data_IF_451905546618
#
_entry.id   IF_451905546618
#
_cell.length_a   1.000
_cell.length_b   1.000
_cell.length_c   1.000
_cell.angle_alpha   90.00
_cell.angle_beta   90.00
_cell.angle_gamma   90.00
#
_symmetry.space_group_name_H-M   'P 1'
#
loop_
_entity.id
_entity.type
_entity.pdbx_description
1 polymer ?
#
# COMPACT_ATOMS: atom_id res chain seq x y z
N UNK A 1 22.15 17.56 62.49
CA UNK A 1 21.97 16.65 63.26
C UNK A 1 19.99 17.58 62.95
N UNK A 2 19.57 16.52 61.63
CA UNK A 2 18.90 15.27 61.40
C UNK A 2 17.53 15.52 62.30
N UNK A 3 16.46 15.66 61.54
CA UNK A 3 15.24 13.89 61.95
C UNK A 3 13.85 14.72 61.07
N UNK A 4 14.02 14.44 60.08
CA UNK A 4 13.34 13.30 59.42
C UNK A 4 11.65 12.95 59.41
N UNK A 5 10.56 13.48 58.47
CA UNK A 5 10.06 12.28 58.12
C UNK A 5 9.75 12.17 56.88
N UNK A 6 10.26 11.40 56.16
CA UNK A 6 9.45 10.49 55.06
C UNK A 6 7.50 10.04 55.00
N UNK A 7 6.97 10.19 53.68
CA UNK A 7 6.34 9.11 53.09
C UNK A 7 5.30 9.38 51.65
N UNK A 8 5.76 8.33 50.81
CA UNK A 8 5.08 8.08 50.01
C UNK A 8 4.29 9.31 49.01
N UNK A 9 4.47 9.10 47.80
CA UNK A 9 3.91 7.88 47.18
C UNK A 9 2.76 8.01 46.48
N UNK A 10 2.21 8.57 45.39
CA UNK A 10 0.72 8.83 44.45
C UNK A 10 1.58 8.33 42.63
N UNK A 11 1.03 7.56 42.44
CA UNK A 11 1.23 7.10 40.96
C UNK A 11 -0.16 7.72 40.13
N UNK A 12 0.49 8.64 39.57
CA UNK A 12 -0.78 9.42 38.74
C UNK A 12 -1.45 8.31 37.98
N UNK A 13 -2.75 7.69 37.95
CA UNK A 13 -3.50 7.08 37.30
C UNK A 13 -4.20 7.90 36.49
N UNK A 14 -4.10 8.24 34.89
CA UNK A 14 -4.55 9.13 33.94
C UNK A 14 -5.77 8.07 33.50
N UNK A 15 -6.61 7.81 33.69
CA UNK A 15 -7.99 7.04 33.71
C UNK A 15 -8.37 7.96 32.23
N UNK A 16 -8.06 7.51 30.86
CA UNK A 16 -8.71 7.82 29.74
C UNK A 16 -10.06 7.50 30.11
N UNK A 17 -11.01 8.75 30.67
CA UNK A 17 -12.47 8.18 30.44
C UNK A 17 -12.66 8.29 29.12
N UNK A 18 -13.22 6.84 28.26
CA UNK A 18 -13.90 6.66 26.96
C UNK A 18 -15.48 7.45 27.38
N UNK A 19 -15.56 8.26 26.43
CA UNK A 19 -16.81 9.27 26.42
C UNK A 19 -17.63 8.00 25.66
N UNK A 20 -18.33 6.71 25.66
CA UNK A 20 -19.43 5.93 24.86
C UNK A 20 -20.71 7.20 24.82
N UNK A 21 -20.68 7.96 23.82
CA UNK A 21 -22.16 8.43 23.08
C UNK A 21 -22.63 7.00 22.67
N UNK A 22 -23.35 6.44 23.41
CA UNK A 22 -24.46 5.67 23.14
C UNK A 22 -25.54 6.52 22.03
N UNK A 23 -24.87 6.80 20.34
CA UNK A 23 -25.55 7.10 19.69
C UNK A 23 -26.78 5.66 18.83
N UNK A 24 -27.77 5.75 19.52
CA UNK A 24 -29.36 4.98 18.84
C UNK A 24 -28.19 4.12 17.52
N UNK A 25 -27.84 3.19 17.68
CA UNK A 25 -27.76 2.51 16.64
C UNK A 25 -29.26 1.57 16.31
N UNK A 26 -29.38 1.79 15.27
CA UNK A 26 -30.93 1.46 14.76
C UNK A 26 -30.63 -0.28 15.10
N UNK A 27 -31.16 -1.39 15.45
CA UNK A 27 -31.00 -2.79 15.00
C UNK A 27 -31.98 -2.74 13.70
N UNK A 28 -31.09 -3.31 12.91
CA UNK A 28 -30.76 -3.33 11.14
C UNK A 28 -31.52 -4.94 11.28
N UNK A 29 -33.00 -4.60 11.47
CA UNK A 29 -33.36 -5.97 11.30
C UNK A 29 -33.74 -6.84 10.33
N UNK A 30 -32.97 -6.31 9.54
CA UNK A 30 -32.57 -7.27 8.02
C UNK A 30 -32.15 -8.60 7.75
N UNK A 31 -32.02 -9.38 8.86
CA UNK A 31 -31.52 -10.45 9.17
C UNK A 31 -30.37 -10.86 8.24
N UNK A 32 -30.08 -10.32 7.90
CA UNK A 32 -28.46 -10.92 6.88
C UNK A 32 -27.44 -10.29 7.96
N UNK A 33 -26.32 -11.91 7.59
CA UNK A 33 -25.31 -11.63 7.94
C UNK A 33 -24.69 -10.55 8.13
N UNK A 34 -23.79 -10.27 9.05
CA UNK A 34 -22.99 -8.84 9.47
C UNK A 34 -21.68 -8.71 9.69
N UNK A 35 -20.86 -8.31 9.20
CA UNK A 35 -19.09 -7.99 9.47
C UNK A 35 -18.97 -6.41 10.00
N UNK A 36 -18.38 -6.49 11.12
CA UNK A 36 -17.86 -5.08 11.61
C UNK A 36 -16.67 -4.63 10.46
N UNK A 37 -16.60 -3.50 10.18
CA UNK A 37 -15.20 -3.43 9.35
C UNK A 37 -14.59 -2.09 10.43
N UNK A 38 -13.35 -2.06 10.84
CA UNK A 38 -12.43 -0.75 11.39
C UNK A 38 -11.43 0.06 10.54
N UNK A 39 -11.16 0.90 10.67
CA UNK A 39 -10.07 1.77 10.12
C UNK A 39 -8.98 1.45 11.57
N UNK A 40 -8.03 1.04 10.84
CA UNK A 40 -6.56 0.52 11.98
C UNK A 40 -5.29 1.32 10.99
N UNK A 41 -4.53 1.76 11.29
CA UNK A 41 -3.46 2.21 10.52
C UNK A 41 -2.64 1.18 9.78
N UNK A 42 -1.90 0.57 8.92
CA UNK A 42 -1.40 -0.57 8.36
C UNK A 42 -0.49 -1.34 8.93
N UNK A 43 0.37 -0.54 10.03
CA UNK A 43 1.45 -0.76 10.82
C UNK A 43 0.84 -1.43 12.00
N UNK A 44 -0.05 -1.16 12.71
CA UNK A 44 -0.86 -1.51 13.78
C UNK A 44 -1.45 -2.75 14.21
N UNK A 45 -1.79 -3.30 12.88
CA UNK A 45 -3.31 -4.26 12.58
C UNK A 45 -2.79 -5.33 13.57
N UNK A 46 -1.48 -5.65 12.76
CA UNK A 46 -0.56 -6.70 13.50
C UNK A 46 -1.09 -7.51 15.21
N UNK A 47 -0.58 -6.24 15.69
CA UNK A 47 -0.66 -6.25 17.44
C UNK A 47 -1.78 -5.92 18.03
N UNK A 48 -2.70 -5.42 16.76
CA UNK A 48 -4.18 -5.14 17.43
C UNK A 48 -4.95 -6.97 17.07
N UNK A 49 -4.58 -7.56 15.90
CA UNK A 49 -4.60 -8.90 15.42
C UNK A 49 -4.51 -9.89 16.99
N UNK A 50 -3.07 -9.38 17.73
CA UNK A 50 -2.24 -10.14 18.49
C UNK A 50 -2.79 -10.51 19.82
N UNK A 51 -3.51 -8.89 20.17
CA UNK A 51 -4.02 -8.83 21.24
C UNK A 51 -5.77 -8.97 21.18
N UNK A 52 -6.19 -9.34 20.45
CA UNK A 52 -7.49 -10.24 20.30
C UNK A 52 -8.77 -8.82 19.94
N UNK A 53 -7.91 -7.57 19.67
CA UNK A 53 -8.77 -6.22 19.51
C UNK A 53 -9.73 -6.50 17.94
N UNK A 54 -9.16 -7.33 17.21
CA UNK A 54 -9.95 -7.98 15.91
C UNK A 54 -9.86 -9.21 15.68
N UNK A 55 -10.56 -9.41 14.80
CA UNK A 55 -10.67 -11.32 14.63
C UNK A 55 -9.78 -11.35 13.17
N UNK A 56 -10.01 -10.45 12.58
CA UNK A 56 -8.60 -10.59 11.31
C UNK A 56 -8.63 -9.20 10.34
N UNK A 57 -7.98 -9.11 9.44
CA UNK A 57 -6.93 -7.97 8.62
C UNK A 57 -7.48 -8.23 7.15
N UNK A 58 -7.89 -7.33 6.23
CA UNK A 58 -6.58 -7.27 5.09
C UNK A 58 -5.57 -5.94 5.26
N UNK A 59 -5.19 -6.52 4.50
CA UNK A 59 -3.94 -5.85 4.40
C UNK A 59 -2.92 -6.24 3.38
N UNK A 60 -1.93 -5.12 2.88
CA UNK A 60 -0.53 -5.23 2.21
C UNK A 60 0.26 -6.01 3.07
N UNK A 61 1.04 -6.29 2.09
CA UNK A 61 2.58 -6.92 2.26
C UNK A 61 3.50 -5.58 2.68
N UNK A 62 4.09 -5.76 3.58
CA UNK A 62 4.68 -6.96 4.42
C UNK A 62 3.72 -7.57 5.63
N UNK A 63 2.64 -6.81 6.19
CA UNK A 63 2.06 -6.87 7.23
C UNK A 63 1.13 -8.52 7.34
N UNK A 64 1.29 -8.53 6.21
CA UNK A 64 0.62 -10.21 6.08
C UNK A 64 1.75 -11.00 6.19
N UNK A 65 3.22 -11.30 5.76
CA UNK A 65 4.28 -12.17 6.21
C UNK A 65 4.42 -11.77 7.92
N UNK A 66 4.01 -10.37 8.49
CA UNK A 66 4.36 -10.44 9.40
C UNK A 66 3.48 -10.81 10.53
N UNK A 67 2.51 -10.69 9.54
CA UNK A 67 1.32 -11.54 10.38
C UNK A 67 1.69 -13.25 10.95
N UNK A 68 1.99 -13.79 9.21
CA UNK A 68 2.20 -15.22 9.39
C UNK A 68 3.76 -15.46 9.99
N UNK A 69 4.50 -14.42 9.92
CA UNK A 69 6.01 -15.60 10.29
C UNK A 69 6.27 -15.15 12.35
N UNK A 70 5.27 -14.12 12.43
CA UNK A 70 4.91 -13.80 14.37
C UNK A 70 4.12 -15.41 14.10
N UNK A 71 3.70 -16.12 14.22
CA UNK A 71 2.24 -16.75 14.06
C UNK A 71 0.95 -16.70 15.03
N UNK A 72 0.68 -14.89 14.96
CA UNK A 72 -0.22 -14.32 15.44
C UNK A 72 -1.48 -14.44 14.33
N UNK A 73 -1.09 -14.88 13.05
CA UNK A 73 -2.45 -14.54 11.57
C UNK A 73 -2.00 -15.78 10.94
N UNK A 74 -2.83 -15.94 10.62
CA UNK A 74 -3.23 -17.17 9.11
C UNK A 74 -3.94 -16.90 8.04
N UNK A 75 -3.56 -16.46 6.56
CA UNK A 75 -4.33 -16.17 5.59
C UNK A 75 -5.16 -16.94 5.79
N UNK A 76 -6.42 -16.25 4.89
CA UNK A 76 -7.80 -16.85 4.62
C UNK A 76 -7.92 -16.75 3.53
N UNK A 77 -7.82 -15.73 2.60
CA UNK A 77 -7.26 -15.45 0.98
C UNK A 77 -6.36 -14.22 0.82
N UNK A 78 -5.46 -14.82 -0.09
CA UNK A 78 -4.30 -13.34 -1.25
C UNK A 78 -5.62 -12.93 -1.60
N UNK A 79 -5.40 -11.44 -2.10
CA UNK A 79 -6.33 -10.54 -2.73
C UNK A 79 -6.79 -11.27 -3.52
N UNK A 80 -5.94 -11.71 -4.60
CA UNK A 80 -6.23 -12.23 -6.15
C UNK A 80 -7.34 -13.27 -5.89
N UNK A 81 -7.61 -13.98 -4.75
CA UNK A 81 -8.41 -15.31 -5.07
C UNK A 81 -9.55 -14.95 -4.18
N UNK A 82 -10.02 -13.22 -3.98
CA UNK A 82 -11.31 -12.80 -2.90
C UNK A 82 -12.27 -12.78 -4.03
N UNK A 83 -13.08 -13.20 -3.97
CA UNK A 83 -14.60 -13.46 -4.76
C UNK A 83 -15.00 -11.78 -5.28
N UNK A 84 -15.70 -11.51 -6.25
CA UNK A 84 -16.55 -10.31 -6.48
C UNK A 84 -17.98 -10.82 -7.32
N UNK A 85 -18.42 -9.71 -6.72
CA UNK A 85 -19.91 -9.63 -6.73
C UNK A 85 -20.22 -10.52 -8.60
N UNK A 86 -19.73 -9.98 -9.58
CA UNK A 86 -19.89 -10.40 -10.82
C UNK A 86 -19.44 -11.96 -11.19
N UNK A 87 -18.84 -12.49 -10.17
CA UNK A 87 -18.69 -14.34 -10.20
C UNK A 87 -17.28 -14.13 -10.62
N UNK A 88 -16.39 -13.37 -10.56
CA UNK A 88 -15.10 -13.83 -10.72
C UNK A 88 -14.42 -13.64 -9.65
N UNK A 89 -12.96 -13.64 -9.44
CA UNK A 89 -11.91 -13.59 -8.53
C UNK A 89 -11.30 -12.06 -9.21
N UNK A 90 -9.80 -11.13 -8.14
CA UNK A 90 -9.48 -10.34 -8.39
C UNK A 90 -7.90 -11.00 -8.66
N UNK A 91 -8.50 -11.73 -9.84
CA UNK A 91 -6.96 -12.26 -10.01
C UNK A 91 -5.97 -11.31 -11.06
N UNK A 92 -4.79 -10.75 -11.13
CA UNK A 92 -4.10 -9.95 -11.80
C UNK A 92 -4.50 -9.10 -11.12
N UNK A 93 -4.53 -8.25 -10.03
CA UNK A 93 -5.34 -6.46 -9.75
C UNK A 93 -4.24 -5.95 -9.50
N UNK A 94 -4.15 -4.73 -10.43
CA UNK A 94 -3.42 -3.99 -10.47
C UNK A 94 -3.25 -3.51 -8.75
N UNK A 95 -1.92 -3.17 -8.16
CA UNK A 95 -1.87 -2.40 -7.07
C UNK A 95 -0.89 -1.43 -7.03
N UNK A 96 0.41 -0.85 -6.95
CA UNK A 96 1.22 0.28 -6.82
C UNK A 96 1.19 0.74 -8.06
N UNK A 97 1.41 1.61 -8.49
CA UNK A 97 2.18 2.41 -9.83
C UNK A 97 2.66 4.06 -9.63
N UNK A 98 3.48 3.76 -10.37
CA UNK A 98 4.15 4.96 -10.59
C UNK A 98 2.94 6.37 -11.27
N UNK A 99 3.14 7.20 -10.82
CA UNK A 99 2.29 8.61 -10.80
C UNK A 99 3.22 9.73 -10.19
N UNK A 100 2.49 10.69 -10.78
CA UNK A 100 2.90 12.24 -11.04
C UNK A 100 1.69 13.29 -10.62
N UNK A 101 1.75 14.68 -10.24
CA UNK A 101 1.03 15.64 -10.65
C UNK A 101 1.30 16.54 -11.96
N UNK A 102 0.71 17.47 -12.21
CA UNK A 102 1.11 18.38 -13.36
C UNK A 102 2.39 18.76 -13.62
N UNK A 103 3.05 19.05 -12.29
CA UNK A 103 4.49 19.60 -12.27
C UNK A 103 5.40 18.29 -12.22
N UNK A 104 4.91 17.13 -12.15
CA UNK A 104 5.91 16.07 -12.26
C UNK A 104 5.85 15.52 -14.29
N UNK A 105 4.67 15.72 -14.64
CA UNK A 105 4.56 15.42 -15.87
C UNK A 105 4.97 16.74 -17.02
N UNK A 106 4.59 18.04 -16.76
CA UNK A 106 5.42 18.39 -17.49
C UNK A 106 6.51 18.58 -18.39
N UNK A 107 7.98 17.99 -17.26
CA UNK A 107 9.21 17.55 -17.76
C UNK A 107 9.36 16.32 -18.37
N UNK A 108 8.75 15.81 -19.18
CA UNK A 108 8.60 14.11 -19.57
C UNK A 108 9.81 13.62 -19.90
N UNK A 109 10.99 14.48 -19.48
CA UNK A 109 12.51 13.47 -19.85
C UNK A 109 12.77 12.75 -18.53
N UNK A 110 12.78 14.17 -17.54
CA UNK A 110 12.85 13.68 -15.90
C UNK A 110 11.77 12.52 -15.57
N UNK A 111 10.47 12.51 -15.92
CA UNK A 111 9.64 11.83 -16.00
C UNK A 111 9.61 10.28 -16.37
N UNK A 112 10.38 10.83 -17.74
CA UNK A 112 11.38 9.08 -17.96
C UNK A 112 12.08 8.51 -17.62
N UNK A 113 13.27 9.45 -17.49
CA UNK A 113 14.39 8.84 -16.68
C UNK A 113 13.79 8.49 -15.33
N UNK A 114 12.68 9.00 -14.61
CA UNK A 114 12.15 8.29 -13.08
C UNK A 114 11.55 7.08 -13.54
N UNK A 115 10.51 6.83 -14.41
CA UNK A 115 10.04 5.75 -14.40
C UNK A 115 10.81 4.61 -15.15
N UNK A 116 12.11 4.82 -16.28
CA UNK A 116 12.82 3.86 -16.28
C UNK A 116 13.84 3.10 -15.07
N UNK A 117 14.07 4.01 -14.09
CA UNK A 117 14.59 3.57 -12.72
C UNK A 117 13.59 2.97 -11.91
N UNK A 118 12.27 3.11 -12.10
CA UNK A 118 11.42 2.14 -11.46
C UNK A 118 11.34 0.68 -12.03
N UNK A 119 11.30 0.98 -13.76
CA UNK A 119 10.97 -0.27 -14.15
C UNK A 119 12.35 -1.42 -13.83
N UNK A 120 13.54 -0.58 -13.86
CA UNK A 120 14.89 -1.49 -13.55
C UNK A 120 14.72 -1.50 -11.99
N UNK A 121 14.37 -0.88 -11.33
CA UNK A 121 14.10 -1.74 -9.84
C UNK A 121 13.30 -2.69 -9.63
N UNK A 122 12.36 -3.01 -10.08
CA UNK A 122 11.13 -3.92 -10.48
C UNK A 122 11.93 -5.31 -11.38
N UNK A 123 12.45 -5.26 -12.17
CA UNK A 123 14.13 -6.02 -13.00
C UNK A 123 14.94 -6.49 -11.85
N UNK A 124 15.45 -5.79 -11.24
CA UNK A 124 16.36 -6.16 -9.96
C UNK A 124 15.91 -6.60 -9.59
N UNK A 125 14.68 -6.36 -8.34
CA UNK A 125 13.63 -7.28 -7.52
C UNK A 125 13.51 -8.99 -8.46
N UNK A 126 13.33 -8.50 -9.64
CA UNK A 126 12.75 -9.87 -10.01
C UNK A 126 14.39 -10.75 -10.33
N UNK A 127 15.42 -10.24 -10.56
CA UNK A 127 16.30 -11.10 -10.60
C UNK A 127 17.28 -11.63 -9.54
N UNK A 128 16.73 -10.38 -8.62
CA UNK A 128 17.79 -11.11 -7.05
C UNK A 128 16.76 -10.72 -5.79
N UNK A 129 16.24 -11.57 -6.34
CA UNK A 129 15.09 -11.64 -4.51
C UNK A 129 15.43 -11.63 -3.51
N UNK A 130 16.63 -12.49 -2.76
CA UNK A 130 17.34 -12.32 -1.36
C UNK A 130 18.17 -10.82 -1.43
N UNK A 131 18.65 -10.57 -2.23
CA UNK A 131 19.86 -9.77 -2.29
C UNK A 131 18.63 -8.09 -2.09
N UNK A 132 17.58 -8.49 -2.77
CA UNK A 132 16.03 -7.05 -2.70
C UNK A 132 15.72 -7.28 -1.40
N UNK A 133 15.30 -8.28 -0.72
CA UNK A 133 14.77 -8.66 0.64
C UNK A 133 15.28 -8.22 1.88
N UNK A 134 16.85 -8.45 1.56
CA UNK A 134 18.10 -7.59 2.36
C UNK A 134 17.53 -6.24 2.31
N UNK A 135 17.73 -5.76 1.44
CA UNK A 135 17.71 -4.18 1.05
C UNK A 135 16.57 -3.75 1.62
N UNK A 136 15.44 -4.12 1.49
CA UNK A 136 13.92 -3.99 1.39
C UNK A 136 13.29 -3.83 3.28
N UNK A 137 14.23 -4.94 3.95
CA UNK A 137 14.53 -5.04 5.09
C UNK A 137 14.88 -3.76 5.89
N UNK A 138 16.03 -3.90 5.78
CA UNK A 138 17.30 -2.76 6.14
C UNK A 138 16.42 -1.07 5.89
N UNK A 139 15.71 -0.82 5.03
CA UNK A 139 15.27 -0.03 4.55
C UNK A 139 13.94 0.46 5.85
N UNK A 140 12.91 -0.60 6.05
CA UNK A 140 11.88 -0.92 6.58
C UNK A 140 12.08 -0.84 8.03
N UNK A 141 12.93 -1.81 8.64
CA UNK A 141 13.66 -2.29 9.86
C UNK A 141 14.72 -1.33 10.46
N UNK A 142 15.62 -1.42 9.62
CA UNK A 142 17.17 -0.91 9.84
C UNK A 142 17.75 -1.95 10.70
N UNK A 143 18.38 -2.11 11.54
CA UNK A 143 18.84 -2.97 12.29
C UNK A 143 18.60 -3.62 13.50
N UNK A 144 17.18 -3.21 13.53
CA UNK A 144 16.17 -3.87 14.71
C UNK A 144 15.27 -4.67 14.16
N UNK A 145 15.10 -5.49 14.49
CA UNK A 145 13.75 -6.94 14.53
C UNK A 145 12.40 -6.07 14.93
N UNK A 146 11.73 -6.38 13.74
CA UNK A 146 9.83 -5.57 14.71
C UNK A 146 9.61 -7.00 15.18
N UNK A 147 8.58 -6.17 16.33
CA UNK A 147 8.33 -7.21 17.54
C UNK A 147 6.77 -6.74 17.33
N UNK A 148 5.92 -7.22 17.65
CA UNK A 148 4.02 -7.49 17.78
C UNK A 148 3.48 -8.50 19.02
N UNK A 149 3.12 -7.48 19.59
CA UNK A 149 2.87 -7.89 21.21
C UNK A 149 4.73 -8.94 22.15
N UNK A 150 4.70 -10.42 22.04
CA UNK A 150 5.52 -10.63 22.57
C UNK A 150 6.43 -11.17 21.97
N UNK A 151 5.82 -11.33 20.70
CA UNK A 151 6.57 -11.52 19.33
C UNK A 151 8.24 -11.02 18.63
N UNK A 152 8.90 -11.26 18.75
CA UNK A 152 9.74 -10.66 18.06
C UNK A 152 10.33 -11.39 16.46
N UNK A 153 10.46 -10.93 15.13
CA UNK A 153 10.66 -11.72 14.20
C UNK A 153 12.22 -11.18 13.27
N UNK A 154 12.20 -11.81 12.90
CA UNK A 154 13.37 -11.19 11.84
C UNK A 154 13.02 -10.31 10.78
N UNK A 155 13.11 -9.37 10.09
CA UNK A 155 12.52 -8.25 9.27
C UNK A 155 13.18 -8.87 8.05
N UNK A 156 14.49 -9.13 8.14
CA UNK A 156 14.70 -10.06 6.58
C UNK A 156 13.92 -11.32 6.12
N UNK A 157 13.32 -12.39 7.52
CA UNK A 157 12.41 -13.29 7.53
C UNK A 157 10.81 -13.19 6.44
N UNK A 158 10.61 -12.03 7.00
CA UNK A 158 9.27 -11.45 6.62
C UNK A 158 9.44 -10.86 5.39
N UNK A 159 10.17 -9.89 4.81
CA UNK A 159 10.38 -9.85 3.92
C UNK A 159 10.29 -10.85 2.70
N UNK A 160 11.53 -11.91 3.30
CA UNK A 160 11.58 -13.28 2.47
C UNK A 160 10.31 -13.78 2.13
N UNK A 161 9.36 -13.27 3.15
CA UNK A 161 8.06 -14.59 3.24
C UNK A 161 7.36 -13.33 1.84
N UNK A 162 7.43 -12.04 2.16
CA UNK A 162 6.30 -11.13 1.79
C UNK A 162 6.76 -10.94 -0.13
N UNK A 163 8.00 -10.68 -0.31
CA UNK A 163 8.37 -10.26 -2.12
C UNK A 163 7.61 -11.17 -3.00
N UNK A 164 7.86 -12.45 -2.82
CA UNK A 164 7.13 -13.52 -3.88
C UNK A 164 6.00 -13.65 -3.76
N UNK A 165 5.19 -13.03 -3.18
CA UNK A 165 3.77 -12.82 -3.28
C UNK A 165 3.76 -11.76 -3.87
N UNK A 166 4.04 -10.78 -4.21
CA UNK A 166 3.72 -9.68 -4.79
C UNK A 166 4.15 -9.54 -6.34
N UNK A 167 3.76 -9.20 -7.29
CA UNK A 167 3.87 -9.64 -8.50
C UNK A 167 4.28 -7.80 -9.16
N UNK A 168 5.77 -7.85 -9.43
CA UNK A 168 6.51 -6.74 -9.78
C UNK A 168 6.29 -6.74 -11.36
N UNK A 169 5.68 -5.64 -12.03
CA UNK A 169 5.68 -5.37 -13.69
C UNK A 169 6.35 -4.50 -14.14
N UNK A 170 6.90 -4.64 -15.70
CA UNK A 170 7.22 -3.35 -15.87
C UNK A 170 6.36 -3.01 -16.74
N UNK A 171 5.66 -4.13 -17.40
CA UNK A 171 4.50 -3.80 -18.72
C UNK A 171 3.24 -3.40 -18.35
N UNK A 172 2.54 -2.09 -19.05
CA UNK A 172 1.58 -1.68 -19.29
C UNK A 172 0.93 -3.23 -20.49
N UNK A 173 0.37 -3.68 -19.86
CA UNK A 173 -0.26 -5.06 -20.79
C UNK A 173 -1.85 -4.64 -20.39
N UNK A 174 -2.54 -5.37 -21.44
CA UNK A 174 -4.23 -5.59 -22.07
C UNK A 174 -4.77 -5.51 -20.16
N UNK A 175 -4.40 -6.98 -19.57
CA UNK A 175 -4.37 -7.28 -18.52
C UNK A 175 -4.81 -5.90 -17.33
N UNK A 176 -3.17 -5.52 -17.19
CA UNK A 176 -3.53 -4.16 -15.98
C UNK A 176 -4.19 -3.41 -16.21
N UNK A 177 -4.43 -2.88 -17.27
CA UNK A 177 -5.32 -1.86 -18.23
C UNK A 177 -7.24 -2.33 -17.97
N UNK A 178 -7.44 -3.46 -18.07
CA UNK A 178 -8.14 -3.92 -17.81
C UNK A 178 -8.57 -4.16 -16.22
N UNK A 179 -7.95 -4.90 -15.24
CA UNK A 179 -7.87 -4.35 -13.70
C UNK A 179 -8.05 -3.36 -13.18
N UNK A 180 -7.34 -1.83 -14.00
CA UNK A 180 -7.45 -0.57 -13.38
C UNK A 180 -8.82 0.31 -13.98
N UNK A 181 -9.80 -0.89 -15.22
CA UNK A 181 -11.02 -0.20 -15.57
C UNK A 181 -11.82 -1.20 -13.82
N UNK A 182 -11.67 -2.32 -14.07
CA UNK A 182 -12.21 -2.91 -13.06
C UNK A 182 -12.31 -2.17 -11.66
N UNK A 183 -11.09 -1.70 -11.16
CA UNK A 183 -11.40 -0.93 -9.89
C UNK A 183 -11.94 -0.13 -10.13
N UNK A 184 -12.34 0.89 -10.76
CA UNK A 184 -12.84 1.89 -11.05
C UNK A 184 -14.50 1.66 -11.14
N UNK A 185 -14.62 0.80 -11.91
CA UNK A 185 -16.38 0.12 -12.40
C UNK A 185 -16.72 -0.35 -11.01
N UNK A 186 -16.11 -1.38 -10.04
CA UNK A 186 -15.72 -1.59 -8.67
C UNK A 186 -16.62 -0.07 -7.90
N UNK A 187 -15.41 0.73 -8.05
CA UNK A 187 -15.43 2.07 -6.93
C UNK A 187 -16.73 3.12 -7.17
N UNK A 188 -17.33 2.70 -8.57
CA UNK A 188 -18.39 3.26 -9.14
C UNK A 188 -19.77 2.32 -8.70
N UNK A 189 -19.87 1.32 -8.52
CA UNK A 189 -20.81 0.78 -8.00
C UNK A 189 -20.77 0.86 -6.35
N UNK A 190 -19.74 0.77 -5.90
CA UNK A 190 -20.10 1.02 -4.85
C UNK A 190 -19.84 2.89 -3.95
N UNK A 191 -20.03 3.38 -4.98
CA UNK A 191 -20.57 4.98 -5.14
C UNK A 191 -19.72 5.75 -4.08
N UNK A 192 -18.43 5.58 -3.94
CA UNK A 192 -16.93 5.81 -3.87
C UNK A 192 -16.56 7.18 -4.94
N UNK A 193 -16.85 6.40 -6.15
CA UNK A 193 -16.32 7.73 -7.66
C UNK A 193 -17.68 8.16 -7.56
N UNK A 194 -17.67 9.28 -7.82
CA UNK A 194 -19.26 10.49 -8.02
C UNK A 194 -19.03 11.62 -8.51
N UNK A 195 -18.02 12.10 -9.04
CA UNK A 195 -17.57 13.25 -9.67
C UNK A 195 -17.62 13.22 -10.88
N UNK A 196 -15.80 13.66 -11.34
CA UNK A 196 -15.60 13.73 -12.81
C UNK A 196 -15.12 12.10 -13.41
N UNK A 197 -15.09 11.22 -12.58
CA UNK A 197 -15.14 9.94 -13.22
C UNK A 197 -15.97 8.91 -12.87
N UNK A 198 -17.34 9.92 -12.53
CA UNK A 198 -18.76 8.86 -12.54
C UNK A 198 -19.39 8.46 -13.95
N UNK A 199 -19.39 9.06 -14.96
CA UNK A 199 -20.17 8.67 -16.23
C UNK A 199 -19.14 9.21 -17.61
N UNK A 200 -17.88 9.02 -16.84
CA UNK A 200 -16.64 9.15 -18.30
C UNK A 200 -16.95 7.53 -19.19
N UNK A 201 -17.01 7.78 -20.48
CA UNK A 201 -16.73 6.66 -21.19
C UNK A 201 -15.03 6.12 -21.35
N UNK A 202 -14.79 5.10 -21.72
CA UNK A 202 -13.25 4.38 -21.52
C UNK A 202 -11.76 5.65 -22.05
N UNK A 203 -12.55 6.66 -23.34
CA UNK A 203 -11.47 6.74 -24.00
C UNK A 203 -11.18 8.41 -23.23
N UNK A 204 -12.70 8.76 -22.35
CA UNK A 204 -12.72 9.88 -21.49
C UNK A 204 -11.70 9.32 -20.27
N UNK A 205 -12.20 8.40 -19.54
CA UNK A 205 -11.50 7.91 -18.78
C UNK A 205 -9.91 8.27 -18.79
N UNK A 206 -9.41 6.77 -19.61
CA UNK A 206 -7.81 7.00 -19.91
C UNK A 206 -7.01 8.31 -20.06
N UNK A 207 -7.96 8.98 -20.99
CA UNK A 207 -7.32 10.51 -21.02
C UNK A 207 -7.41 11.55 -20.01
N UNK A 208 -7.94 11.04 -18.57
CA UNK A 208 -8.53 11.22 -17.22
C UNK A 208 -6.83 11.01 -16.52
N UNK A 209 -6.47 9.76 -16.15
CA UNK A 209 -5.80 9.16 -15.84
C UNK A 209 -4.75 9.00 -16.06
N UNK A 210 -4.32 8.43 -17.60
CA UNK A 210 -2.67 8.09 -17.82
C UNK A 210 -2.30 9.36 -18.42
N UNK A 211 -1.27 9.33 -17.78
CA UNK A 211 0.20 10.04 -18.42
C UNK A 211 1.38 8.95 -19.33
N UNK A 212 1.10 8.32 -20.36
CA UNK A 212 1.82 7.08 -21.06
C UNK A 212 3.13 7.58 -21.93
N UNK A 213 3.41 8.55 -21.53
CA UNK A 213 4.21 9.54 -22.76
C UNK A 213 5.73 9.34 -22.02
N UNK A 214 6.18 9.43 -20.82
CA UNK A 214 7.05 9.26 -19.99
C UNK A 214 7.79 7.60 -20.01
N UNK A 215 6.81 6.42 -19.53
CA UNK A 215 6.94 5.11 -19.74
C UNK A 215 7.34 4.86 -21.22
N UNK A 216 7.09 5.44 -22.12
CA UNK A 216 6.90 4.88 -23.94
C UNK A 216 8.54 5.63 -23.93
N UNK A 217 9.36 6.50 -23.78
CA UNK A 217 10.35 7.38 -23.62
C UNK A 217 11.12 6.26 -22.92
N UNK A 218 10.69 5.51 -21.93
CA UNK A 218 11.95 5.15 -20.92
C UNK A 218 12.04 3.75 -21.10
N UNK A 219 10.86 3.46 -21.99
CA UNK A 219 11.08 1.78 -22.57
C UNK A 219 12.19 2.05 -23.65
N UNK A 220 11.44 3.01 -24.88
CA UNK A 220 12.86 2.93 -25.80
C UNK A 220 13.93 3.33 -25.51
N UNK A 221 14.18 4.22 -25.00
CA UNK A 221 15.40 4.90 -24.20
C UNK A 221 16.44 3.52 -23.61
N UNK A 222 15.77 2.40 -22.54
CA UNK A 222 16.12 1.51 -21.89
C UNK A 222 16.52 0.44 -23.11
N UNK A 223 15.57 -0.03 -24.31
CA UNK A 223 16.14 -0.83 -25.36
C UNK A 223 17.41 0.06 -26.61
N UNK A 224 17.58 1.31 -26.37
CA UNK A 224 18.76 1.83 -26.84
C UNK A 224 19.82 1.77 -25.92
N UNK A 225 19.81 1.29 -24.66
CA UNK A 225 20.64 1.43 -23.80
C UNK A 225 21.15 3.11 -23.13
N UNK A 226 20.31 4.23 -23.44
CA UNK A 226 20.80 5.08 -22.40
C UNK A 226 19.40 5.79 -22.74
N UNK A 227 18.85 5.81 -21.06
CA UNK A 227 18.34 7.06 -20.40
C UNK A 227 17.94 8.31 -21.32
N UNK A 228 16.43 9.53 -21.15
CA UNK A 228 17.24 11.00 -21.75
C UNK A 228 18.00 11.66 -20.85
N UNK A 229 18.69 12.69 -21.68
CA UNK A 229 19.28 13.95 -20.47
C UNK A 229 18.14 14.40 -19.42
N UNK A 230 17.77 14.84 -18.58
CA UNK A 230 16.95 15.65 -18.34
C UNK A 230 17.59 17.31 -17.54
N UNK A 231 16.84 18.17 -17.61
CA UNK A 231 17.46 19.26 -16.50
C UNK A 231 16.11 19.34 -15.46
N UNK A 232 16.49 19.24 -14.50
CA UNK A 232 15.25 19.71 -13.45
C UNK A 232 15.53 20.84 -12.36
N UNK A 233 15.03 20.85 -11.31
CA UNK A 233 14.62 21.66 -9.92
C UNK A 233 14.88 20.28 -9.09
N UNK A 234 15.12 20.78 -7.62
CA UNK A 234 14.64 19.43 -6.71
C UNK A 234 13.28 19.43 -7.13
N UNK A 235 13.48 17.97 -6.98
CA UNK A 235 11.93 17.68 -6.63
C UNK A 235 11.81 16.47 -5.08
N UNK A 236 10.63 16.18 -5.07
CA UNK A 236 10.02 14.85 -3.99
C UNK A 236 9.69 13.64 -4.56
N UNK A 237 9.90 12.74 -3.94
CA UNK A 237 9.06 11.09 -4.21
C UNK A 237 8.20 10.76 -3.05
N UNK A 238 6.97 11.05 -3.12
CA UNK A 238 6.21 9.66 -1.84
C UNK A 238 5.98 8.69 -2.00
N UNK A 239 6.44 8.10 -0.87
CA UNK A 239 6.40 6.27 -0.73
C UNK A 239 5.82 5.52 0.51
N UNK A 240 5.55 4.84 0.29
CA UNK A 240 4.72 4.64 1.86
C UNK A 240 5.96 3.47 2.34
N UNK A 241 6.19 3.34 3.77
CA UNK A 241 6.42 2.24 4.90
C UNK A 241 6.13 0.83 4.10
N UNK A 242 6.02 0.26 3.16
CA UNK A 242 5.79 -0.96 2.88
C UNK A 242 6.58 -1.56 1.73
N UNK A 243 6.55 -2.86 1.60
CA UNK A 243 7.43 -3.32 0.34
C UNK A 243 6.94 -3.57 -0.98
N UNK A 244 5.58 -2.81 -1.04
CA UNK A 244 4.82 -2.65 -2.24
C UNK A 244 5.78 -1.11 -2.95
N UNK A 245 6.97 -0.69 -2.03
CA UNK A 245 7.51 0.48 -2.74
C UNK A 245 9.44 0.12 -3.05
N UNK A 246 9.21 -1.42 -2.67
CA UNK A 246 10.66 -2.00 -3.06
C UNK A 246 11.26 -0.98 -4.50
N UNK A 247 10.67 -1.18 -5.40
CA UNK A 247 11.91 -0.87 -6.39
C UNK A 247 12.50 0.59 -6.15
N UNK A 248 12.02 1.21 -5.49
CA UNK A 248 12.09 2.44 -5.16
C UNK A 248 14.02 2.55 -3.75
N UNK A 249 13.51 1.60 -2.67
CA UNK A 249 14.39 1.22 -2.04
C UNK A 249 15.39 0.46 -2.56
N UNK A 250 15.34 -0.54 -3.45
CA UNK A 250 16.42 -1.24 -3.96
C UNK A 250 17.42 -0.16 -4.83
N UNK A 251 16.83 0.67 -5.24
CA UNK A 251 17.65 1.68 -6.23
C UNK A 251 18.27 2.64 -5.53
N UNK A 252 17.86 3.36 -4.27
CA UNK A 252 18.87 3.51 -3.43
C UNK A 252 19.80 3.06 -2.54
N UNK A 253 19.44 1.70 -2.49
CA UNK A 253 20.31 0.96 -1.17
C UNK A 253 21.30 0.10 -2.53
N UNK A 254 21.09 0.20 -3.62
CA UNK A 254 22.27 -0.44 -4.55
C UNK A 254 22.62 0.66 -5.62
N UNK A 255 22.78 1.71 -4.97
CA UNK A 255 22.72 2.81 -6.23
C UNK A 255 23.98 2.60 -6.95
N UNK A 256 25.49 1.70 -6.54
CA UNK A 256 26.28 1.44 -6.93
C UNK A 256 26.27 0.70 -8.28
N UNK A 257 25.31 -0.41 -8.11
CA UNK A 257 24.91 -1.13 -9.20
C UNK A 257 24.61 -0.54 -10.24
N UNK A 258 23.36 0.18 -10.01
CA UNK A 258 22.84 1.17 -10.98
C UNK A 258 23.74 2.32 -11.64
N UNK A 259 24.66 2.54 -11.02
CA UNK A 259 25.66 3.46 -11.50
C UNK A 259 26.29 2.86 -12.61
N UNK A 260 26.87 1.55 -12.18
CA UNK A 260 27.79 0.81 -13.11
C UNK A 260 26.83 -0.15 -14.39
N UNK A 261 25.68 -0.50 -14.21
CA UNK A 261 25.12 -0.89 -14.95
C UNK A 261 24.18 0.06 -15.97
N UNK A 262 23.72 0.98 -15.56
CA UNK A 262 22.61 2.08 -16.04
C UNK A 262 23.33 3.39 -16.04
N UNK A 263 23.05 4.34 -17.03
CA UNK A 263 23.09 5.53 -17.65
C UNK A 263 22.50 6.39 -16.42
N UNK A 264 21.49 6.37 -15.60
CA UNK A 264 21.22 7.08 -14.58
C UNK A 264 21.13 6.10 -13.35
N UNK A 265 20.70 6.91 -11.97
CA UNK A 265 21.26 6.43 -10.40
C UNK A 265 20.53 7.52 -9.37
N UNK A 266 19.97 6.97 -8.21
CA UNK A 266 19.56 7.86 -6.95
C UNK A 266 20.50 7.32 -6.32
N UNK A 267 21.89 8.35 -6.11
CA UNK A 267 22.80 8.15 -4.84
C UNK A 267 22.16 9.05 -3.65
N UNK A 268 22.05 8.14 -2.50
CA UNK A 268 21.89 8.43 -1.17
C UNK A 268 22.63 9.75 -0.69
N UNK A 269 22.11 10.94 -0.31
CA UNK A 269 23.39 11.96 0.50
C UNK A 269 23.85 11.56 1.70
N UNK A 270 23.44 10.07 2.17
CA UNK A 270 25.15 9.63 3.23
C UNK A 270 24.75 8.05 3.21
N UNK A 271 25.49 7.24 3.26
CA UNK A 271 25.33 5.40 3.15
C UNK A 271 24.77 5.66 5.07
N UNK A 272 23.72 5.31 5.00
CA UNK A 272 22.57 5.07 6.55
C UNK A 272 21.60 3.60 6.15
N UNK A 273 21.93 2.90 7.15
CA UNK A 273 20.97 1.86 7.71
C UNK A 273 19.66 2.75 7.88
N UNK A 274 19.05 1.55 7.55
CA UNK A 274 17.69 2.22 7.69
C UNK A 274 17.15 3.16 6.42
N UNK A 275 15.99 4.20 6.33
CA UNK A 275 15.45 4.97 5.87
C UNK A 275 16.22 6.24 5.07
N UNK A 276 15.81 6.24 3.83
CA UNK A 276 16.59 7.50 2.71
C UNK A 276 15.68 8.27 2.74
N UNK A 277 16.15 9.57 3.10
CA UNK A 277 15.15 10.65 2.88
C UNK A 277 15.68 12.39 2.22
N UNK A 278 16.92 11.17 1.60
CA UNK A 278 17.36 12.50 0.70
C UNK A 278 18.75 11.83 -0.27
N UNK A 279 18.55 12.31 -1.52
CA UNK A 279 19.40 11.77 -2.26
C UNK A 279 19.48 12.35 -3.67
N UNK A 280 20.17 12.00 -4.50
CA UNK A 280 20.77 12.86 -5.86
C UNK A 280 20.84 12.06 -6.92
N UNK A 281 19.94 12.68 -8.25
CA UNK A 281 19.44 12.09 -9.15
C UNK A 281 20.79 12.32 -10.27
N UNK A 282 21.23 11.04 -10.61
CA UNK A 282 22.25 11.32 -11.58
C UNK A 282 21.86 10.95 -13.15
N UNK A 283 22.62 11.33 -14.34
CA UNK A 283 22.23 10.93 -15.63
C UNK A 283 23.41 10.93 -16.33
N UNK A 284 24.08 9.94 -16.82
CA UNK A 284 25.41 9.88 -17.78
C UNK A 284 26.81 10.27 -17.15
N UNK A 285 26.27 10.83 -15.76
CA UNK A 285 27.64 11.20 -14.74
C UNK A 285 27.39 12.37 -14.37
N UNK A 286 26.34 12.75 -14.60
CA UNK A 286 26.06 14.32 -13.99
C UNK A 286 25.07 14.46 -13.16
N UNK A 287 24.95 15.44 -12.38
CA UNK A 287 23.90 15.22 -11.43
C UNK A 287 23.25 16.40 -12.22
N UNK A 288 21.93 15.84 -12.42
CA UNK A 288 20.41 16.32 -12.61
C UNK A 288 19.90 17.14 -11.58
N UNK A 289 19.55 16.57 -10.41
CA UNK A 289 18.35 17.39 -9.23
C UNK A 289 18.85 16.58 -7.94
N UNK A 290 18.12 17.14 -6.75
CA UNK A 290 18.33 16.81 -5.45
C UNK A 290 16.78 16.08 -5.20
N UNK A 291 16.59 15.06 -4.64
CA UNK A 291 15.07 14.37 -4.36
C UNK A 291 15.15 14.05 -3.03
N UNK A 292 13.89 14.53 -2.52
CA UNK A 292 13.50 14.07 -1.24
C UNK A 292 12.49 13.11 -1.26
N UNK A 293 12.92 11.93 -0.54
CA UNK A 293 11.94 11.01 -0.21
C UNK A 293 10.88 11.38 1.23
N UNK A 294 9.84 11.33 0.84
CA UNK A 294 9.12 11.67 1.40
C UNK A 294 8.13 10.34 1.78
N UNK A 295 7.84 9.69 2.94
CA UNK A 295 6.87 8.96 3.77
C UNK A 295 5.71 9.46 3.79
N UNK A 296 4.62 8.90 3.43
CA UNK A 296 3.28 9.08 3.65
C UNK A 296 2.40 8.00 4.81
N UNK A 297 1.46 8.32 5.38
CA UNK A 297 0.94 6.78 6.16
C UNK A 297 -0.05 6.25 5.30
N UNK A 298 -0.19 6.64 3.97
CA UNK A 298 -1.52 5.62 3.03
C UNK A 298 -1.49 6.20 1.98
N UNK A 299 -2.14 5.62 1.05
CA UNK A 299 -2.36 6.21 -0.28
C UNK A 299 -3.40 7.60 -0.15
N UNK A 300 -4.43 7.69 0.20
CA UNK A 300 -4.97 9.11 0.43
C UNK A 300 -3.55 10.19 1.00
N UNK A 301 -3.00 10.24 2.18
CA UNK A 301 -1.96 10.91 2.31
C UNK A 301 -1.36 11.34 1.46
N UNK A 302 -0.79 10.51 0.14
CA UNK A 302 0.38 10.51 -0.63
C UNK A 302 -0.85 11.70 -1.77
N UNK A 303 -1.83 11.16 -2.09
CA UNK A 303 -2.67 11.61 -2.82
C UNK A 303 -3.04 13.43 -2.30
N UNK A 304 -2.85 13.22 -1.06
CA UNK A 304 -3.31 14.82 -0.82
C UNK A 304 -1.90 15.32 -1.36
N UNK A 305 -0.58 14.87 -0.57
CA UNK A 305 0.58 15.42 -0.73
C UNK A 305 0.77 16.22 -2.45
N UNK A 306 0.51 14.53 -2.81
CA UNK A 306 0.49 15.55 -5.24
C UNK A 306 -0.35 16.41 -5.18
N UNK A 307 -1.64 16.97 -4.68
CA UNK A 307 -2.66 17.48 -4.78
C UNK A 307 -2.15 19.07 -4.27
N UNK A 308 -1.04 19.31 -3.18
CA UNK A 308 -1.09 20.40 -2.69
C UNK A 308 0.49 20.86 -2.89
N UNK A 309 0.78 20.06 -4.07
CA UNK A 309 2.12 20.13 -4.89
C UNK A 309 3.34 20.33 -3.32
N UNK A 310 3.71 19.45 -2.57
CA UNK A 310 3.90 19.04 -1.72
C UNK A 310 5.31 17.76 -2.16
N UNK A 311 4.91 17.00 -3.12
CA UNK A 311 5.71 15.95 -3.83
C UNK A 311 5.35 16.30 -4.95
N UNK A 312 6.30 15.81 -6.13
CA UNK A 312 6.08 15.82 -7.43
C UNK A 312 5.39 14.38 -8.72
N UNK A 313 5.55 13.47 -7.29
CA UNK A 313 5.94 11.90 -7.74
C UNK A 313 5.55 11.18 -6.82
N UNK A 314 4.91 10.06 -6.90
CA UNK A 314 4.80 8.98 -5.71
C UNK A 314 4.46 7.17 -6.19
N UNK A 315 5.19 6.40 -5.48
CA UNK A 315 4.37 4.88 -5.40
C UNK A 315 3.18 5.30 -4.71
N UNK A 316 1.99 4.30 -5.34
CA UNK A 316 0.76 4.25 -4.51
C UNK A 316 -0.01 3.45 -5.03
N UNK A 317 -1.27 3.20 -4.65
CA UNK A 317 -2.03 2.06 -4.65
C UNK A 317 -2.94 3.14 -6.38
N UNK A 318 -3.35 2.40 -6.94
CA UNK A 318 -4.29 2.34 -8.38
C UNK A 318 -5.36 3.22 -7.62
N UNK A 319 -6.81 2.98 -6.71
CA UNK A 319 -7.94 3.02 -6.14
C UNK A 319 -7.76 4.62 -5.56
N UNK A 320 -5.97 5.08 -4.62
CA UNK A 320 -6.32 6.30 -4.35
C UNK A 320 -5.63 7.18 -5.51
N UNK A 321 -5.33 6.93 -6.48
CA UNK A 321 -5.27 7.72 -7.80
C UNK A 321 -6.49 7.87 -8.11
N UNK A 322 -7.58 6.90 -8.60
CA UNK A 322 -9.09 7.41 -8.98
C UNK A 322 -9.52 8.42 -8.19
N UNK A 323 -9.60 7.73 -6.72
CA UNK A 323 -10.65 8.67 -6.21
C UNK A 323 -9.96 10.16 -5.81
N UNK A 324 -8.67 10.42 -5.79
CA UNK A 324 -8.21 11.29 -5.99
C UNK A 324 -8.47 12.26 -7.15
N UNK A 325 -8.66 11.63 -8.36
CA UNK A 325 -8.38 12.16 -10.47
C UNK A 325 -10.49 12.38 -9.95
N UNK A 326 -10.61 11.34 -9.43
CA UNK A 326 -12.74 11.80 -9.58
C UNK A 326 -12.81 13.23 -8.78
N UNK A 327 -12.04 13.68 -7.69
CA UNK A 327 -12.37 14.91 -6.65
C UNK A 327 -11.46 16.09 -7.79
N UNK A 328 -10.47 15.67 -7.94
CA UNK A 328 -9.32 16.95 -8.67
C UNK A 328 -8.75 16.51 -9.68
N UNK A 329 -9.14 16.42 -10.88
CA UNK A 329 -8.11 16.30 -12.05
C UNK A 329 -6.87 16.73 -11.86
N UNK A 330 -5.69 16.41 -12.69
CA UNK A 330 -4.38 16.73 -12.75
C UNK A 330 -3.38 15.33 -12.35
N UNK A 331 -3.72 14.40 -11.41
CA UNK A 331 -2.80 13.71 -11.08
C UNK A 331 -3.08 12.82 -12.69
N UNK A 332 -1.82 11.91 -12.91
CA UNK A 332 -1.31 10.74 -13.67
C UNK A 332 -0.71 9.98 -13.05
N UNK A 333 -1.47 8.53 -14.03
CA UNK A 333 -0.48 7.47 -13.67
C UNK A 333 0.38 6.79 -14.46
N UNK A 334 1.62 6.58 -14.16
CA UNK A 334 2.54 7.25 -15.66
C UNK A 334 3.15 5.44 -16.15
N UNK A 335 3.32 4.61 -14.97
CA UNK A 335 3.70 3.38 -14.91
C UNK A 335 3.16 2.34 -13.88
N UNK A 336 3.10 0.99 -14.06
CA UNK A 336 2.44 0.04 -13.51
C UNK A 336 4.37 0.22 -12.57
N UNK A 337 3.62 -0.63 -10.77
CA UNK A 337 4.85 -1.16 -10.64
C UNK A 337 4.72 -2.60 -10.19
N UNK A 338 3.84 -2.62 -9.96
CA UNK A 338 2.62 -4.21 -9.29
C UNK A 338 1.30 -4.39 -9.80
N UNK A 339 0.91 -5.87 -9.61
CA UNK A 339 0.37 -6.21 -9.49
C UNK A 339 -0.17 -7.52 -7.79
N UNK A 340 -1.12 -7.91 -6.97
CA UNK A 340 -1.48 -8.10 -6.13
C UNK A 340 -0.99 -7.61 -5.02
N UNK A 341 -0.33 -9.12 -3.83
CA UNK A 341 0.57 -8.45 -2.71
C UNK A 341 -0.55 -8.03 -1.50
N UNK A 342 -1.46 -8.17 -1.60
CA UNK A 342 -2.95 -8.29 -0.17
C UNK A 342 -3.11 -9.22 0.06
N UNK A 343 -3.57 -9.76 1.31
CA UNK A 343 -4.08 -10.85 2.03
C UNK A 343 -5.49 -10.64 2.70
N UNK A 344 -6.48 -11.02 3.17
CA UNK A 344 -7.31 -11.53 4.20
C UNK A 344 -6.69 -12.25 5.73
N UNK A 345 -6.27 -12.00 6.25
CA UNK A 345 -5.75 -13.01 7.76
C UNK A 345 -6.48 -12.46 8.93
N UNK A 346 -6.63 -13.89 9.71
CA UNK A 346 -7.47 -14.05 10.46
C UNK A 346 -6.28 -14.26 11.94
N UNK A 347 -6.67 -14.16 13.25
CA UNK A 347 -6.63 -14.62 14.57
C UNK A 347 -6.17 -16.11 14.02
N UNK A 348 -4.60 -16.80 14.46
CA UNK A 348 -4.13 -18.17 14.08
C UNK A 348 -4.86 -19.72 14.79
N UNK A 349 -5.86 -18.95 15.55
CA UNK A 349 -6.89 -19.97 16.57
C UNK A 349 -7.82 -19.98 15.79
N UNK A 350 -7.92 -19.34 15.35
CA UNK A 350 -9.75 -19.68 14.66
C UNK A 350 -10.28 -20.26 13.66
N UNK A 351 -11.28 -21.00 13.84
CA UNK A 351 -12.03 -22.38 12.56
C UNK A 351 -11.59 -21.77 11.54
N UNK A 352 -11.47 -21.04 11.24
CA UNK A 352 -11.68 -20.56 9.55
C UNK A 352 -10.34 -21.07 8.55
N UNK A 353 -9.93 -21.43 7.82
CA UNK A 353 -8.63 -21.94 6.86
C UNK A 353 -8.51 -21.27 5.52
N UNK A 354 -9.67 -21.10 5.25
CA UNK A 354 -10.16 -20.38 3.46
C UNK A 354 -11.33 -19.44 3.72
N UNK A 355 -11.45 -18.81 3.03
CA UNK A 355 -12.77 -17.92 2.18
C UNK A 355 -14.15 -18.46 2.56
N UNK A 356 -14.41 -20.07 2.51
CA UNK A 356 -15.68 -20.84 2.89
C UNK A 356 -15.99 -20.68 4.00
N UNK A 357 -14.88 -21.13 4.34
CA UNK A 357 -14.90 -21.03 6.33
C UNK A 357 -15.11 -20.30 7.19
N UNK A 358 -14.16 -19.12 6.35
CA UNK A 358 -14.85 -17.15 6.87
C UNK A 358 -16.06 -17.19 6.56
N UNK A 359 -16.61 -17.35 5.77
CA UNK A 359 -18.33 -16.74 5.54
C UNK A 359 -18.86 -17.56 6.10
N UNK A 360 -18.81 -18.97 6.40
CA UNK A 360 -19.30 -20.07 7.47
C UNK A 360 -19.16 -19.17 9.09
N UNK A 361 -18.00 -18.98 9.82
CA UNK A 361 -17.52 -18.01 10.90
C UNK A 361 -18.08 -16.97 11.12
N UNK A 362 -18.15 -15.94 9.72
CA UNK A 362 -19.18 -14.79 9.68
C UNK A 362 -20.03 -15.27 10.38
N UNK A 363 -21.10 -15.82 9.42
CA UNK A 363 -22.30 -16.13 9.77
C UNK A 363 -22.86 -16.80 10.86
N UNK A 364 -22.23 -17.61 11.37
CA UNK A 364 -22.12 -18.29 13.22
C UNK A 364 -22.06 -17.22 14.06
N UNK A 365 -21.36 -16.37 14.02
CA UNK A 365 -21.40 -15.15 14.94
C UNK A 365 -21.80 -14.16 14.47
N UNK A 366 -22.63 -13.66 13.15
CA UNK A 366 -23.74 -13.00 13.21
C UNK A 366 -24.82 -13.08 13.52
N UNK A 367 -25.24 -14.68 13.34
CA UNK A 367 -26.46 -15.05 14.09
C UNK A 367 -26.51 -15.08 15.51
N UNK A 368 -24.84 -14.99 16.36
CA UNK A 368 -24.85 -15.29 17.59
C UNK A 368 -24.78 -14.04 18.46
N UNK A 369 -24.87 -12.90 17.38
CA UNK A 369 -24.79 -11.57 18.12
C UNK A 369 -23.58 -10.88 18.31
N UNK A 370 -22.55 -11.94 17.85
CA UNK A 370 -20.98 -11.30 17.86
C UNK A 370 -20.22 -10.94 16.52
N UNK A 371 -20.57 -10.19 15.88
CA UNK A 371 -20.08 -10.08 14.71
C UNK A 371 -18.31 -9.90 14.34
N UNK A 372 -18.04 -10.74 13.59
CA UNK A 372 -16.35 -10.44 13.45
C UNK A 372 -16.23 -8.80 13.27
N UNK A 373 -14.92 -8.29 13.82
CA UNK A 373 -14.37 -7.12 13.21
C UNK A 373 -12.96 -7.62 12.61
N UNK A 374 -13.41 -6.60 11.03
CA UNK A 374 -11.97 -6.99 10.74
C UNK A 374 -11.60 -5.77 10.04
N UNK A 375 -10.04 -5.61 10.74
CA UNK A 375 -9.39 -3.96 10.35
C UNK A 375 -9.54 -4.27 8.55
N UNK A 376 -9.39 -2.88 8.34
CA UNK A 376 -8.66 -2.68 7.22
C UNK A 376 -8.13 -1.09 7.59
N UNK A 377 -7.00 -0.81 6.45
CA UNK A 377 -5.81 0.06 6.57
C UNK A 377 -6.40 1.39 6.62
N UNK A 378 -7.68 1.78 5.23
CA UNK A 378 -8.12 2.91 5.59
C UNK A 378 -9.59 2.85 4.39
N UNK A 379 -10.24 3.30 4.64
CA UNK A 379 -11.74 3.59 3.70
C UNK A 379 -11.33 4.06 2.30
N UNK A 380 -11.54 3.57 1.18
CA UNK A 380 -10.70 3.38 -0.17
C UNK A 380 -9.84 3.07 -0.37
N UNK A 381 -9.11 2.28 0.50
CA UNK A 381 -7.86 1.26 0.30
C UNK A 381 -8.33 0.36 -0.88
N UNK A 382 -7.18 -0.26 -1.54
CA UNK A 382 -7.39 -1.41 -2.31
C UNK A 382 -8.41 -2.66 -1.69
N UNK A 383 -7.64 -2.64 -0.43
CA UNK A 383 -8.34 -3.66 0.86
C UNK A 383 -9.69 -3.42 1.42
N UNK A 384 -9.94 -2.11 1.43
CA UNK A 384 -11.60 -1.64 1.49
C UNK A 384 -12.49 -2.01 0.59
N UNK A 385 -12.34 -1.93 -0.68
CA UNK A 385 -12.60 -2.08 -2.07
C UNK A 385 -13.39 -3.91 -2.19
N UNK A 386 -12.12 -4.39 -2.09
CA UNK A 386 -11.88 -5.54 -2.53
C UNK A 386 -12.46 -6.31 -1.50
N UNK A 387 -12.37 -6.06 -0.07
CA UNK A 387 -13.24 -6.58 1.48
C UNK A 387 -14.61 -6.48 0.99
N UNK A 388 -15.08 -4.84 0.68
CA UNK A 388 -16.53 -5.12 0.32
C UNK A 388 -17.31 -5.37 -0.79
N UNK A 389 -16.79 -5.72 -1.80
CA UNK A 389 -17.00 -6.34 -2.66
C UNK A 389 -17.16 -8.43 -2.62
N UNK A 390 -16.18 -8.72 -1.88
CA UNK A 390 -16.16 -10.08 -1.48
C UNK A 390 -17.16 -10.22 -0.27
N UNK A 391 -17.77 -9.56 0.52
CA UNK A 391 -18.50 -9.51 1.39
C UNK A 391 -19.73 -9.93 0.60
N UNK A 392 -20.01 -8.86 -0.03
CA UNK A 392 -21.41 -8.64 -0.72
C UNK A 392 -21.48 -10.00 -1.55
N UNK A 393 -20.17 -10.70 -2.20
CA UNK A 393 -20.86 -11.93 -3.15
C UNK A 393 -21.05 -12.92 -2.43
N UNK A 394 -20.82 -12.63 -1.05
CA UNK A 394 -21.14 -13.62 0.15
C UNK A 394 -22.36 -13.55 0.66
N UNK A 395 -23.17 -12.73 0.64
CA UNK A 395 -24.55 -12.40 1.22
C UNK A 395 -24.31 -11.98 2.55
N UNK A 396 -23.07 -11.18 2.87
CA UNK A 396 -22.83 -10.32 3.74
C UNK A 396 -22.57 -8.71 3.96
N UNK A 397 -23.48 -8.16 5.16
CA UNK A 397 -23.26 -7.19 5.00
C UNK A 397 -22.39 -6.44 5.96
N UNK A 398 -22.15 -5.36 5.53
CA UNK A 398 -21.14 -4.69 6.59
C UNK A 398 -20.95 -3.86 7.44
N UNK A 399 -20.78 -3.15 8.54
CA UNK A 399 -21.00 -2.01 9.23
C UNK A 399 -19.87 -1.34 9.35
N UNK A 400 -19.17 0.00 8.53
CA UNK A 400 -17.90 0.48 9.04
C UNK A 400 -18.39 1.64 10.98
N UNK A 401 -17.17 1.12 11.96
CA UNK A 401 -17.40 1.47 12.72
C UNK A 401 -15.98 2.71 12.94
N UNK A 402 -17.06 4.07 12.71
CA UNK A 402 -15.95 5.23 13.48
C UNK A 402 -14.84 5.09 14.52
N UNK A 403 -13.88 5.08 14.58
CA UNK A 403 -13.08 4.71 16.16
C UNK A 403 -13.30 5.67 16.58
#
# INVERSE_FOLDING_TARGET
MQKKLFLAGGVLLLAFAVILTAGCVGEDTSGKPTVEVVEIAAGQQVSSLGMGQIDGMINWQPNIAAATESGIGKVISYSQNLPRSDGKTWEGHTCCVFGANEQGVENNNLAAVLTGLMLLGNEYITEHPDKSAAFVADWLYGNTDPTFGDKTVSGTSIIKASLPTIRFTTEISDTWLASNREFLETQRTLGTIVNNLKNTSREETEKLIYDFKPYRTAVEALNAGALPEPVSKDIAIGHLPSDHDAPLFVLLKNWEYFKDNCNAYLKPEADKTGKIDKAELYVNGKKVCNVSLVEGNGGPNLMTMLQTNTIQYAVAGTPPFLSSIDTKPGLKILAPIMTEGSALVVAADVPANNWNEFVAWAKDRSAAGKNLIIAIPQVKSIQDVQLKDALESAGITYKIKSA
#
